data_IF_370703687961
#
_entry.id   IF_370703687961
#
_cell.length_a   1.000
_cell.length_b   1.000
_cell.length_c   1.000
_cell.angle_alpha   90.00
_cell.angle_beta   90.00
_cell.angle_gamma   90.00
#
_symmetry.space_group_name_H-M   'P 1'
#
loop_
_entity.id
_entity.type
_entity.pdbx_description
1 polymer ?
#
# COMPACT_ATOMS: atom_id res chain seq x y z
N UNK A 1 -4.47 -5.94 0.94
CA UNK A 1 -5.98 -6.26 2.17
C UNK A 1 -6.27 -4.69 2.26
N UNK A 2 -5.97 -3.70 1.80
CA UNK A 2 -6.40 -2.58 1.67
C UNK A 2 -7.36 -2.14 0.43
N UNK A 3 -6.83 -2.88 -1.07
CA UNK A 3 -7.86 -2.84 -1.88
C UNK A 3 -9.30 -3.63 -1.52
N UNK A 4 -9.25 -4.45 -0.64
CA UNK A 4 -10.41 -5.23 0.16
C UNK A 4 -11.17 -4.32 0.83
N UNK A 5 -10.76 -3.48 1.93
CA UNK A 5 -11.53 -2.33 2.57
C UNK A 5 -11.95 -1.43 1.44
N UNK A 6 -11.13 -0.97 0.73
CA UNK A 6 -11.73 0.22 -0.53
C UNK A 6 -12.88 -0.71 -1.35
N UNK A 7 -12.94 -1.61 -1.86
CA UNK A 7 -13.93 -2.78 -2.48
C UNK A 7 -14.86 -2.71 -2.02
N UNK A 8 -15.17 -3.66 -0.47
CA UNK A 8 -16.14 -3.96 0.34
C UNK A 8 -16.78 -3.54 1.02
N UNK A 9 -16.20 -2.15 1.76
CA UNK A 9 -16.28 -1.28 3.16
C UNK A 9 -17.54 -0.25 2.70
N UNK A 10 -18.85 -0.94 2.02
CA UNK A 10 -19.48 0.18 1.93
C UNK A 10 -20.63 0.56 2.88
N UNK A 11 -20.27 0.67 4.11
CA UNK A 11 -20.78 1.15 5.45
C UNK A 11 -19.59 2.38 6.02
N UNK A 12 -18.41 2.75 5.35
CA UNK A 12 -17.90 3.07 6.76
C UNK A 12 -17.81 5.02 5.76
N UNK A 13 -17.67 5.65 6.42
CA UNK A 13 -17.60 7.18 5.77
C UNK A 13 -16.03 7.57 4.95
N UNK A 14 -16.38 8.36 3.68
CA UNK A 14 -15.10 8.44 2.73
C UNK A 14 -13.72 8.51 3.87
N UNK A 15 -14.00 9.69 4.91
CA UNK A 15 -12.35 10.57 5.10
C UNK A 15 -12.22 8.93 5.77
N UNK A 16 -12.96 8.54 7.06
CA UNK A 16 -12.42 7.51 7.77
C UNK A 16 -11.88 6.01 6.56
N UNK A 17 -12.87 5.97 5.56
CA UNK A 17 -11.99 4.73 4.75
C UNK A 17 -10.76 5.04 4.59
N UNK A 18 -10.69 6.10 3.83
CA UNK A 18 -8.87 6.69 3.81
C UNK A 18 -8.28 6.40 4.09
N UNK A 19 -8.07 6.76 5.52
CA UNK A 19 -7.06 6.35 6.79
C UNK A 19 -6.92 4.94 7.21
N UNK A 20 -8.44 4.31 7.22
CA UNK A 20 -7.97 2.62 7.56
C UNK A 20 -7.33 2.29 6.28
N UNK A 21 -7.24 2.37 5.16
CA UNK A 21 -6.58 1.81 3.87
C UNK A 21 -5.33 2.06 3.79
N UNK A 22 -5.06 3.71 4.23
CA UNK A 22 -3.60 3.96 4.83
C UNK A 22 -2.98 3.32 5.81
N UNK A 23 -3.31 3.09 7.02
CA UNK A 23 -2.96 2.40 7.65
C UNK A 23 -2.81 1.06 7.73
N UNK A 24 -3.80 0.53 6.99
CA UNK A 24 -3.83 -1.44 6.46
C UNK A 24 -2.41 -1.21 5.68
N UNK A 25 -2.44 -0.52 4.33
CA UNK A 25 -1.12 -0.90 3.57
C UNK A 25 0.20 -0.15 3.71
N UNK A 26 0.45 0.86 5.05
CA UNK A 26 1.44 0.66 5.57
C UNK A 26 1.72 -0.32 6.65
N UNK A 27 1.05 -0.89 7.58
CA UNK A 27 1.21 -2.37 8.30
C UNK A 27 1.22 -3.01 7.29
N UNK A 28 0.67 -3.85 6.21
CA UNK A 28 1.16 -4.43 5.06
C UNK A 28 2.36 -4.14 4.14
N UNK A 29 2.67 -3.18 4.36
CA UNK A 29 4.07 -2.67 3.66
C UNK A 29 5.33 -2.92 4.26
N UNK A 30 4.88 -2.65 5.48
CA UNK A 30 5.88 -2.42 6.98
C UNK A 30 6.17 -4.27 6.86
N UNK A 31 5.36 -5.12 7.41
CA UNK A 31 5.70 -6.56 7.52
C UNK A 31 6.55 -7.10 6.38
N UNK A 32 6.00 -6.75 4.82
CA UNK A 32 6.58 -7.10 3.52
C UNK A 32 7.85 -6.84 3.68
N UNK A 33 8.31 -5.42 4.00
CA UNK A 33 9.72 -5.00 4.57
C UNK A 33 10.73 -5.28 5.54
N UNK A 34 10.18 -5.87 6.23
CA UNK A 34 10.77 -6.34 7.77
C UNK A 34 11.30 -8.11 7.48
N UNK A 35 10.96 -8.33 6.25
CA UNK A 35 11.34 -9.58 5.45
C UNK A 35 12.44 -9.99 5.43
N UNK A 36 13.15 -8.62 4.20
CA UNK A 36 14.67 -8.52 4.00
C UNK A 36 15.44 -7.73 4.54
N UNK A 37 15.02 -7.01 5.83
CA UNK A 37 15.64 -6.30 6.71
C UNK A 37 16.23 -7.19 7.68
N UNK A 38 15.27 -8.53 8.29
CA UNK A 38 15.69 -9.53 9.11
C UNK A 38 16.78 -10.66 8.51
N UNK A 39 16.86 -10.95 7.33
CA UNK A 39 17.49 -11.78 6.65
C UNK A 39 18.69 -11.36 6.52
N UNK A 40 18.95 -9.71 6.49
CA UNK A 40 20.10 -8.98 6.27
C UNK A 40 20.44 -9.07 7.34
N UNK A 41 19.68 -8.68 8.42
CA UNK A 41 20.60 -8.21 9.92
C UNK A 41 21.05 -9.54 10.74
N UNK A 42 20.21 -10.27 10.49
CA UNK A 42 20.18 -12.20 11.43
C UNK A 42 21.10 -12.95 11.16
N UNK A 43 20.84 -13.24 9.26
CA UNK A 43 21.47 -14.04 8.66
C UNK A 43 22.53 -13.33 7.77
N UNK A 44 22.49 -12.28 7.65
CA UNK A 44 23.86 -11.51 6.94
C UNK A 44 23.43 -11.62 4.89
N UNK A 45 22.18 -11.99 4.79
CA UNK A 45 22.12 -12.41 3.72
C UNK A 45 22.13 -10.88 2.64
N UNK A 46 22.97 -10.80 1.12
CA UNK A 46 23.05 -9.47 0.61
C UNK A 46 21.33 -9.11 0.05
N UNK A 47 21.43 -8.10 0.39
CA UNK A 47 19.92 -6.88 0.16
C UNK A 47 19.50 -6.87 -1.27
N UNK A 48 20.54 -6.79 -1.92
CA UNK A 48 20.22 -6.34 -3.45
C UNK A 48 19.66 -7.77 -3.98
N UNK A 49 19.82 -9.23 -3.65
CA UNK A 49 19.51 -10.42 -3.96
C UNK A 49 17.78 -10.82 -3.41
N UNK A 50 17.96 -10.32 -2.23
CA UNK A 50 16.48 -10.61 -1.40
C UNK A 50 15.56 -9.97 -1.75
N UNK A 51 16.08 -8.48 -1.93
CA UNK A 51 14.56 -7.52 -2.25
C UNK A 51 14.44 -7.99 -3.72
N UNK A 52 15.11 -7.99 -4.32
CA UNK A 52 14.76 -8.39 -6.05
C UNK A 52 14.16 -9.90 -5.90
N UNK A 53 14.71 -11.05 -5.03
CA UNK A 53 13.73 -12.44 -5.01
C UNK A 53 12.69 -11.93 -4.78
N UNK A 54 12.32 -11.15 -3.87
CA UNK A 54 10.99 -10.79 -2.96
C UNK A 54 9.90 -10.13 -3.87
N UNK A 55 10.55 -9.13 -4.94
CA UNK A 55 9.52 -8.71 -5.49
C UNK A 55 8.80 -9.22 -6.76
N UNK A 56 9.55 -10.96 -6.93
CA UNK A 56 9.25 -11.97 -7.50
C UNK A 56 7.88 -12.52 -7.04
N UNK A 57 8.33 -13.47 -5.54
CA UNK A 57 7.01 -13.65 -4.77
C UNK A 57 6.27 -12.77 -4.87
N UNK A 58 6.38 -11.80 -4.38
CA UNK A 58 5.28 -10.72 -4.71
C UNK A 58 3.99 -10.81 -5.87
N UNK A 59 4.94 -10.80 -6.88
CA UNK A 59 4.27 -10.48 -8.21
C UNK A 59 3.36 -12.04 -8.57
N UNK A 60 3.96 -12.97 -7.79
CA UNK A 60 3.12 -14.51 -7.72
C UNK A 60 1.83 -14.17 -6.80
N UNK A 61 2.21 -13.80 -5.62
CA UNK A 61 1.19 -13.56 -4.75
C UNK A 61 -0.11 -12.58 -4.71
N UNK A 62 0.52 -11.41 -5.80
CA UNK A 62 -0.56 -10.49 -6.35
C UNK A 62 -1.26 -11.28 -7.46
N UNK A 63 -0.51 -11.95 -8.38
CA UNK A 63 -0.77 -12.76 -9.32
C UNK A 63 -2.14 -13.61 -8.43
N UNK A 64 -1.69 -14.74 -7.94
CA UNK A 64 -2.93 -15.23 -7.18
C UNK A 64 -3.72 -14.67 -6.48
N UNK A 65 -3.91 -13.40 -6.32
CA UNK A 65 -4.86 -12.78 -5.78
C UNK A 65 -5.77 -12.24 -6.97
N UNK A 66 -5.62 -11.91 -7.51
CA UNK A 66 -6.26 -11.42 -8.85
C UNK A 66 -6.72 -12.00 -9.92
N UNK A 67 -6.35 -13.14 -9.63
CA UNK A 67 -6.56 -14.72 -10.29
C UNK A 67 -7.92 -15.50 -9.46
N UNK A 68 -8.14 -15.07 -8.45
CA UNK A 68 -8.80 -15.39 -6.83
C UNK A 68 -9.37 -14.60 -6.47
N UNK A 69 -9.49 -14.83 -5.29
CA UNK A 69 -10.60 -13.56 -4.73
C UNK A 69 -11.08 -12.01 -4.82
N UNK A 70 -9.58 -11.39 -5.33
CA UNK A 70 -9.76 -10.46 -5.94
C UNK A 70 -9.99 -9.69 -7.07
N UNK A 71 -10.38 -11.16 -8.62
CA UNK A 71 -10.51 -11.01 -9.44
C UNK A 71 -11.99 -10.28 -9.74
N UNK A 72 -11.40 -8.86 -10.84
CA UNK A 72 -12.91 -8.50 -10.93
C UNK A 72 -14.15 -9.20 -11.93
N UNK A 73 -15.36 -9.33 -11.35
CA UNK A 73 -16.47 -10.67 -12.20
C UNK A 73 -16.38 -9.64 -13.74
N UNK A 74 -16.11 -10.85 -14.48
CA UNK A 74 -16.70 -10.68 -15.83
C UNK A 74 -15.46 -9.98 -16.80
N UNK A 75 -14.14 -10.13 -15.90
CA UNK A 75 -13.19 -9.66 -16.54
C UNK A 75 -12.33 -10.23 -16.88
N UNK A 76 -12.03 -11.04 -18.03
CA UNK A 76 -10.47 -11.85 -18.71
C UNK A 76 -9.43 -11.28 -17.67
N UNK A 77 -9.00 -10.15 -17.62
CA UNK A 77 -7.53 -9.72 -17.36
C UNK A 77 -7.65 -9.58 -15.64
N UNK A 78 -6.47 -10.13 -15.16
CA UNK A 78 -5.68 -9.85 -13.50
C UNK A 78 -5.94 -8.77 -13.23
N UNK A 79 -7.15 -8.49 -12.91
CA UNK A 79 -7.25 -6.98 -12.08
C UNK A 79 -8.73 -6.28 -11.08
N UNK A 80 -8.36 -6.15 -9.93
CA UNK A 80 -9.41 -5.72 -9.11
C UNK A 80 -10.38 -5.06 -9.64
N UNK A 81 -11.55 -4.95 -8.76
CA UNK A 81 -12.91 -3.99 -8.71
C UNK A 81 -12.02 -2.68 -8.89
N UNK A 82 -13.08 -1.67 -9.15
CA UNK A 82 -12.64 -0.41 -9.06
C UNK A 82 -13.06 -0.03 -7.76
N UNK A 83 -12.17 0.55 -6.80
CA UNK A 83 -12.17 1.20 -5.80
C UNK A 83 -13.46 2.32 -5.39
N UNK A 84 -14.32 2.02 -4.62
CA UNK A 84 -14.89 3.12 -4.48
C UNK A 84 -14.78 4.77 -4.61
N UNK A 85 -15.68 5.55 -5.29
CA UNK A 85 -15.27 6.72 -5.62
C UNK A 85 -15.09 7.74 -3.74
N UNK A 86 -15.82 7.36 -2.67
CA UNK A 86 -15.69 7.73 -1.88
C UNK A 86 -14.42 7.46 -1.24
N UNK A 87 -13.28 6.53 -1.56
CA UNK A 87 -12.03 6.09 -0.59
C UNK A 87 -10.91 7.10 -1.68
N UNK A 88 -11.39 7.94 -2.57
CA UNK A 88 -10.77 8.47 -3.33
C UNK A 88 -9.93 9.86 -2.35
N UNK A 89 -8.80 9.74 -2.23
CA UNK A 89 -8.34 11.31 -1.88
C UNK A 89 -8.95 12.47 -2.37
N UNK A 90 -9.51 13.67 -1.69
CA UNK A 90 -9.92 15.23 -2.34
C UNK A 90 -8.97 15.42 -2.59
N UNK A 91 -9.48 16.32 -3.86
CA UNK A 91 -8.65 17.27 -5.24
C UNK A 91 -8.96 18.73 -4.59
N UNK A 92 -7.51 18.69 -4.19
CA UNK A 92 -7.21 20.35 -3.51
C UNK A 92 -7.53 21.61 -4.71
N UNK A 93 -6.93 20.93 -5.68
CA UNK A 93 -6.98 22.29 -7.04
C UNK A 93 -8.02 21.33 -7.98
N UNK A 94 -9.17 22.34 -7.97
CA UNK A 94 -9.92 22.02 -9.13
C UNK A 94 -9.21 21.60 -11.15
N UNK A 95 -9.47 20.71 -11.74
CA UNK A 95 -9.29 20.65 -12.98
C UNK A 95 -7.58 19.91 -12.82
N UNK A 96 -7.13 19.41 -11.70
CA UNK A 96 -5.86 19.15 -11.45
C UNK A 96 -5.30 18.04 -11.07
N UNK A 97 -4.51 17.16 -10.71
CA UNK A 97 -4.68 15.84 -10.14
C UNK A 97 -3.73 16.07 -8.60
N UNK A 98 -3.68 17.64 -8.29
CA UNK A 98 -3.71 17.82 -7.38
C UNK A 98 -4.11 17.33 -5.69
N UNK A 99 -3.84 16.32 -4.71
CA UNK A 99 -4.84 15.70 -3.84
C UNK A 99 -4.15 15.87 -2.59
N UNK A 100 -5.16 15.92 -1.58
CA UNK A 100 -4.96 15.67 -0.40
C UNK A 100 -3.34 14.83 0.20
N UNK A 101 -3.63 13.33 -0.83
CA UNK A 101 -2.03 12.71 -0.39
C UNK A 101 -0.85 13.40 -0.63
N UNK A 102 -0.93 14.18 -1.20
CA UNK A 102 0.35 15.15 -1.48
C UNK A 102 1.22 16.09 -0.37
N UNK A 103 -0.20 16.31 0.76
CA UNK A 103 -0.02 16.91 1.64
C UNK A 103 0.65 16.06 3.04
N UNK A 104 0.09 14.72 2.76
CA UNK A 104 0.40 13.94 3.81
C UNK A 104 1.73 13.40 3.44
N UNK A 105 2.25 12.91 2.41
CA UNK A 105 3.50 12.36 2.49
C UNK A 105 4.53 13.23 2.38
N UNK A 106 4.49 14.75 2.55
CA UNK A 106 5.23 16.02 2.85
C UNK A 106 5.57 15.61 4.72
N UNK A 107 4.11 15.64 5.29
CA UNK A 107 4.23 15.03 6.88
C UNK A 107 4.57 13.51 6.95
N UNK A 108 4.15 12.56 6.02
CA UNK A 108 5.64 11.67 6.54
C UNK A 108 7.16 11.76 6.22
N UNK A 109 7.20 12.18 5.43
CA UNK A 109 8.48 12.88 5.01
C UNK A 109 9.20 13.16 6.57
N UNK A 110 8.52 14.62 7.10
CA UNK A 110 8.84 15.13 8.27
C UNK A 110 9.02 14.27 9.44
N UNK A 111 7.95 13.41 9.47
CA UNK A 111 7.90 12.23 10.67
C UNK A 111 8.88 11.39 10.28
N UNK A 112 9.55 10.63 9.05
CA UNK A 112 10.62 9.94 9.28
C UNK A 112 11.78 10.56 9.30
N UNK A 113 12.03 11.93 8.92
CA UNK A 113 13.24 13.07 9.23
C UNK A 113 13.70 13.37 10.60
N UNK A 114 12.27 13.30 11.31
CA UNK A 114 12.55 13.94 12.99
C UNK A 114 12.71 12.01 13.75
N UNK A 115 12.46 10.72 13.27
CA UNK A 115 12.61 9.81 14.14
C UNK A 115 14.28 9.76 13.33
N UNK A 116 14.69 9.28 12.37
CA UNK A 116 16.10 9.39 11.87
C UNK A 116 17.00 10.24 12.48
N UNK A 117 16.24 11.82 12.92
CA UNK A 117 17.61 13.07 13.45
C UNK A 117 17.58 12.08 15.15
N UNK A 118 16.79 11.41 15.72
CA UNK A 118 16.48 10.80 17.14
C UNK A 118 16.62 9.59 17.56
N UNK A 119 17.10 8.84 16.65
CA UNK A 119 17.58 7.32 16.19
C UNK A 119 18.95 7.43 15.54
N UNK A 120 19.72 7.72 14.85
CA UNK A 120 21.06 8.27 14.73
C UNK A 120 21.52 9.40 14.94
#
# INVERSE_FOLDING_TARGET
MATIVGVYGTGISGPLKIIIIILLAFIAGGFWAAIPAFLKTKLKVDDVVTTLLLNYVMLHLVGALLFGPLQQPGSSWPRSPQIAKDAFYPILIPNSRFHLGILISFIAVLVVWFINTKTL
#
